data_IF_374150539261
#
_entry.id   IF_374150539261
#
_cell.length_a   1.000
_cell.length_b   1.000
_cell.length_c   1.000
_cell.angle_alpha   90.00
_cell.angle_beta   90.00
_cell.angle_gamma   90.00
#
_symmetry.space_group_name_H-M   'P 1'
#
loop_
_entity.id
_entity.type
_entity.pdbx_description
1 polymer ?
#
# COMPACT_ATOMS: atom_id res chain seq x y z
N UNK A 1 9.17 -9.88 -12.45
CA UNK A 1 9.01 -8.31 -12.45
C UNK A 1 8.47 -8.45 -10.93
N UNK A 2 9.42 -7.91 -9.98
CA UNK A 2 9.98 -8.23 -8.57
C UNK A 2 8.19 -7.11 -7.91
N UNK A 3 8.14 -6.36 -8.75
CA UNK A 3 7.17 -5.50 -7.86
C UNK A 3 5.93 -5.76 -8.67
N UNK A 4 5.32 -6.50 -9.51
CA UNK A 4 3.91 -6.99 -9.83
C UNK A 4 3.63 -8.29 -8.64
N UNK A 5 4.62 -9.01 -8.86
CA UNK A 5 4.59 -10.31 -7.33
C UNK A 5 4.25 -9.36 -6.45
N UNK A 6 4.64 -8.50 -5.84
CA UNK A 6 4.19 -8.18 -4.35
C UNK A 6 2.83 -7.46 -4.56
N UNK A 7 2.36 -7.09 -5.62
CA UNK A 7 0.95 -6.09 -5.51
C UNK A 7 -0.13 -7.31 -6.21
N UNK A 8 -0.04 -8.26 -7.17
CA UNK A 8 -0.99 -9.05 -7.78
C UNK A 8 -1.31 -9.97 -6.72
N UNK A 9 -0.64 -10.39 -5.36
CA UNK A 9 -1.42 -11.16 -4.48
C UNK A 9 -2.37 -10.94 -3.48
N UNK A 10 -3.15 -9.65 -3.75
CA UNK A 10 -4.14 -9.56 -3.15
C UNK A 10 -5.25 -9.19 -4.07
N UNK A 11 -6.27 -10.39 -4.82
CA UNK A 11 -7.36 -10.09 -4.92
C UNK A 11 -7.95 -10.37 -3.88
N UNK A 12 -9.02 -8.76 -3.59
CA UNK A 12 -10.37 -9.23 -2.87
C UNK A 12 -10.19 -9.30 -1.07
N UNK A 13 -9.84 -8.51 -0.54
CA UNK A 13 -10.11 -8.80 0.65
C UNK A 13 -11.54 -9.03 0.89
N UNK A 14 -12.50 -10.04 0.57
CA UNK A 14 -13.64 -10.45 0.80
C UNK A 14 -13.88 -10.39 2.35
N UNK A 15 -14.82 -8.97 2.53
CA UNK A 15 -15.04 -8.45 3.69
C UNK A 15 -16.10 -8.80 4.26
N UNK A 16 -16.56 -9.98 4.40
CA UNK A 16 -17.77 -10.51 5.15
C UNK A 16 -17.88 -11.39 5.63
N UNK A 17 -17.80 -11.81 7.07
CA UNK A 17 -17.76 -12.81 8.27
C UNK A 17 -16.46 -12.75 8.73
N UNK A 18 -17.07 -11.97 9.93
CA UNK A 18 -16.10 -11.72 11.36
C UNK A 18 -17.81 -11.82 12.09
N UNK A 19 -17.59 -13.55 12.16
CA UNK A 19 -18.07 -14.37 12.96
C UNK A 19 -17.20 -15.27 13.90
N UNK A 20 -17.45 -14.12 15.20
CA UNK A 20 -16.24 -15.07 16.33
C UNK A 20 -17.32 -16.33 16.37
N UNK A 21 -16.08 -17.65 16.96
CA UNK A 21 -16.57 -18.22 17.81
C UNK A 21 -15.34 -18.90 18.59
N UNK A 22 -16.09 -18.44 20.14
CA UNK A 22 -15.45 -19.26 21.14
C UNK A 22 -14.83 -20.55 21.18
N UNK A 23 -13.75 -20.98 21.76
CA UNK A 23 -13.89 -21.95 22.96
C UNK A 23 -13.26 -23.43 21.96
N UNK A 24 -12.02 -24.31 22.68
CA UNK A 24 -11.63 -25.46 23.01
C UNK A 24 -12.95 -26.44 22.07
N UNK A 25 -12.35 -27.25 21.25
CA UNK A 25 -12.25 -28.16 21.28
C UNK A 25 -11.21 -29.22 20.00
N UNK A 26 -10.21 -30.17 20.93
CA UNK A 26 -9.50 -31.15 20.15
C UNK A 26 -10.38 -32.28 18.89
N UNK A 27 -10.14 -32.87 17.49
CA UNK A 27 -9.33 -33.38 17.35
C UNK A 27 -8.81 -33.80 15.97
N UNK A 28 -8.43 -34.96 16.32
CA UNK A 28 -7.56 -35.37 14.81
C UNK A 28 -8.15 -35.84 13.55
N UNK A 29 -7.29 -35.48 12.60
CA UNK A 29 -6.71 -36.62 11.40
C UNK A 29 -5.89 -36.16 10.25
N UNK A 30 -5.37 -37.11 9.50
CA UNK A 30 -4.12 -36.79 9.16
C UNK A 30 -4.31 -36.81 7.43
N UNK A 31 -3.37 -35.90 6.26
CA UNK A 31 -3.55 -35.96 5.27
C UNK A 31 -4.17 -34.92 4.04
N UNK A 32 -3.57 -33.97 4.12
CA UNK A 32 -3.20 -33.31 2.85
C UNK A 32 -2.02 -32.48 2.82
N UNK A 33 -0.54 -32.80 2.02
CA UNK A 33 0.06 -33.08 1.09
C UNK A 33 0.12 -31.30 1.01
N UNK A 34 1.63 -30.52 1.33
CA UNK A 34 2.24 -29.74 1.09
C UNK A 34 2.24 -28.17 0.14
N UNK A 35 1.24 -27.94 -0.27
CA UNK A 35 0.51 -26.83 -0.96
C UNK A 35 0.34 -25.46 0.87
N UNK A 36 0.20 -26.06 1.52
CA UNK A 36 -0.40 -25.06 2.64
C UNK A 36 0.63 -24.13 3.45
N UNK A 37 2.45 -24.54 2.92
CA UNK A 37 3.18 -23.74 3.71
C UNK A 37 3.53 -22.61 3.16
N UNK A 38 3.17 -22.32 1.58
CA UNK A 38 3.33 -21.38 1.16
C UNK A 38 1.93 -20.15 1.18
N UNK A 39 1.26 -21.02 1.10
CA UNK A 39 -0.09 -20.09 1.67
C UNK A 39 0.20 -19.15 2.91
N UNK A 40 0.57 -19.76 3.99
CA UNK A 40 0.91 -19.15 5.03
C UNK A 40 1.66 -18.00 5.15
N UNK A 41 3.14 -18.20 4.70
CA UNK A 41 4.33 -17.02 4.26
C UNK A 41 3.57 -15.74 3.53
N UNK A 42 2.64 -16.00 2.77
CA UNK A 42 1.93 -15.16 2.09
C UNK A 42 0.64 -14.30 2.96
N UNK A 43 0.26 -14.63 3.93
CA UNK A 43 -0.77 -14.23 4.83
C UNK A 43 0.06 -12.73 5.59
N UNK A 44 1.57 -12.90 6.32
CA UNK A 44 2.36 -11.84 6.73
C UNK A 44 2.86 -11.05 6.38
N UNK A 45 3.15 -10.39 5.07
CA UNK A 45 3.27 -9.61 3.95
C UNK A 45 2.87 -8.30 5.09
N UNK A 46 4.74 -7.68 5.26
CA UNK A 46 4.05 -6.22 6.01
C UNK A 46 3.55 -5.21 4.79
N UNK A 47 2.11 -4.87 5.50
CA UNK A 47 1.25 -4.43 5.34
C UNK A 47 1.48 -2.69 4.85
N UNK A 48 2.89 -2.47 5.68
CA UNK A 48 3.58 -1.11 5.65
C UNK A 48 4.81 -1.06 3.88
N UNK A 49 4.84 -2.41 4.21
CA UNK A 49 5.57 -2.21 2.87
C UNK A 49 5.31 -2.29 1.65
N UNK A 50 3.89 -3.03 1.66
CA UNK A 50 2.52 -3.32 0.49
C UNK A 50 2.19 -1.68 -0.05
N UNK A 51 2.39 -0.74 0.94
CA UNK A 51 1.64 0.56 0.77
C UNK A 51 2.52 1.16 0.13
N UNK A 52 3.68 1.34 0.73
CA UNK A 52 5.00 1.71 0.40
C UNK A 52 5.07 1.59 -1.26
N UNK A 53 5.16 0.50 -1.38
CA UNK A 53 5.10 -0.31 -2.67
C UNK A 53 3.84 0.27 -4.23
N UNK A 54 2.97 0.39 -3.36
CA UNK A 54 1.84 1.11 -4.27
C UNK A 54 1.80 2.25 -4.46
N UNK A 55 2.06 2.98 -3.01
CA UNK A 55 2.25 4.64 -3.34
C UNK A 55 3.62 4.87 -4.79
N UNK A 56 4.65 3.81 -4.33
CA UNK A 56 5.65 4.41 -5.46
C UNK A 56 5.54 4.23 -6.71
N UNK A 57 4.85 3.00 -6.76
CA UNK A 57 3.65 2.94 -8.08
C UNK A 57 2.98 3.84 -8.86
N UNK A 58 2.01 4.53 -7.96
CA UNK A 58 1.18 5.09 -7.71
C UNK A 58 2.05 6.61 -8.78
N UNK A 59 2.89 6.87 -8.25
CA UNK A 59 3.86 8.14 -8.29
C UNK A 59 4.40 7.83 -9.93
N UNK A 60 5.41 6.83 -10.01
CA UNK A 60 5.11 6.10 -11.54
C UNK A 60 4.82 6.22 -12.58
N UNK A 61 3.11 6.26 -12.33
CA UNK A 61 2.67 5.75 -13.34
C UNK A 61 1.45 6.65 -13.39
N UNK A 62 1.93 8.17 -12.81
CA UNK A 62 1.00 9.62 -12.96
C UNK A 62 -0.21 9.61 -12.23
N UNK A 63 -0.65 8.26 -11.11
CA UNK A 63 -1.98 8.45 -10.91
C UNK A 63 -1.69 8.88 -8.86
N UNK A 64 -0.86 9.31 -8.92
CA UNK A 64 -0.55 10.34 -7.49
C UNK A 64 -0.59 12.36 -7.88
N UNK A 65 -1.66 12.54 -7.30
CA UNK A 65 -2.43 12.40 -6.51
C UNK A 65 -3.60 11.67 -6.29
N UNK A 66 -4.04 11.68 -7.15
CA UNK A 66 -5.51 10.87 -7.41
C UNK A 66 -5.34 9.79 -8.35
N UNK A 67 -5.79 8.52 -8.10
CA UNK A 67 -5.67 7.20 -8.70
C UNK A 67 -7.04 7.25 -10.26
N UNK A 68 -7.85 7.94 -9.81
CA UNK A 68 -8.80 7.98 -11.18
C UNK A 68 -7.54 8.76 -12.33
N UNK A 69 -7.26 9.17 -12.21
CA UNK A 69 -6.67 10.79 -13.38
C UNK A 69 -5.18 10.32 -13.46
N UNK A 70 -4.39 9.81 -14.92
CA UNK A 70 -3.46 9.37 -15.23
C UNK A 70 -2.84 10.94 -15.81
N UNK A 71 -2.10 11.40 -14.64
CA UNK A 71 -1.49 12.89 -15.22
C UNK A 71 -0.19 12.59 -16.27
N UNK A 72 0.14 13.48 -17.11
CA UNK A 72 1.33 13.14 -17.93
C UNK A 72 2.67 14.03 -16.90
N UNK A 73 3.86 13.50 -17.82
CA UNK A 73 4.96 13.61 -16.90
C UNK A 73 5.08 15.34 -16.59
N UNK A 74 4.64 16.32 -17.60
CA UNK A 74 4.89 18.13 -17.62
C UNK A 74 3.72 17.84 -16.28
N UNK A 75 2.33 17.77 -15.93
CA UNK A 75 1.39 18.30 -15.44
C UNK A 75 1.81 17.46 -13.67
N UNK A 76 2.44 16.19 -14.04
CA UNK A 76 2.78 16.38 -12.54
C UNK A 76 4.50 16.69 -12.06
N UNK A 77 4.75 17.29 -13.14
CA UNK A 77 6.23 18.06 -12.24
C UNK A 77 5.63 19.24 -12.12
N UNK A 78 4.68 20.11 -13.17
CA UNK A 78 3.86 21.09 -12.26
C UNK A 78 3.31 21.18 -11.27
N UNK A 79 2.81 20.68 -10.77
CA UNK A 79 1.81 19.74 -9.98
C UNK A 79 2.75 19.81 -8.72
N UNK A 80 3.98 19.07 -8.80
CA UNK A 80 5.26 18.98 -7.85
C UNK A 80 5.49 20.63 -7.25
N UNK A 81 6.38 21.18 -7.96
CA UNK A 81 6.55 22.32 -8.10
C UNK A 81 5.65 23.30 -7.27
N UNK A 82 3.96 23.24 -8.20
CA UNK A 82 2.71 24.45 -7.00
C UNK A 82 3.10 23.42 -5.58
N UNK A 83 2.98 22.48 -5.49
CA UNK A 83 2.64 22.02 -4.44
C UNK A 83 4.44 22.41 -3.27
N UNK A 84 4.99 22.43 -3.78
CA UNK A 84 6.43 22.58 -2.63
C UNK A 84 6.57 24.30 -2.87
N UNK A 85 6.20 24.86 -3.63
CA UNK A 85 6.28 26.56 -3.69
C UNK A 85 4.82 27.10 -2.88
N UNK A 86 4.05 26.24 -2.89
CA UNK A 86 2.95 26.69 -1.60
C UNK A 86 3.15 27.70 -0.41
N UNK A 87 2.63 28.49 -0.10
CA UNK A 87 3.13 29.40 1.02
C UNK A 87 2.23 28.54 2.53
N UNK A 88 1.12 28.23 2.20
CA UNK A 88 0.04 27.54 2.95
C UNK A 88 0.85 26.10 3.72
N UNK A 89 1.58 25.61 2.12
CA UNK A 89 2.39 23.95 2.81
C UNK A 89 3.53 24.84 3.88
N UNK A 90 4.52 25.60 2.57
CA UNK A 90 5.31 26.14 3.69
C UNK A 90 5.61 26.21 5.24
N UNK A 91 4.17 27.37 5.44
CA UNK A 91 3.78 27.22 6.97
C UNK A 91 3.42 26.57 8.00
N UNK A 92 3.05 25.53 7.50
CA UNK A 92 3.21 24.23 8.33
C UNK A 92 4.46 23.43 8.05
N UNK A 93 5.30 23.88 7.71
CA UNK A 93 6.46 22.80 8.17
C UNK A 93 7.13 22.94 9.49
N UNK A 94 7.75 21.55 9.67
CA UNK A 94 8.05 21.82 11.37
C UNK A 94 9.51 23.29 10.88
N UNK A 95 9.76 24.21 12.65
CA UNK A 95 10.30 25.33 12.60
C UNK A 95 12.27 25.28 12.03
N UNK A 96 12.47 23.84 12.10
CA UNK A 96 13.82 23.87 12.01
C UNK A 96 14.15 22.95 10.57
N UNK A 97 12.85 23.35 10.07
CA UNK A 97 12.81 23.60 8.21
C UNK A 97 13.64 24.79 7.71
N UNK A 98 13.14 25.79 8.44
CA UNK A 98 13.83 26.57 8.29
C UNK A 98 13.02 27.50 6.98
N UNK A 99 11.55 26.96 6.68
CA UNK A 99 11.08 27.36 4.95
C UNK A 99 10.83 28.90 4.39
N UNK A 100 11.52 29.83 5.22
CA UNK A 100 11.70 31.22 4.68
C UNK A 100 13.06 31.51 4.41
N UNK A 101 13.49 30.85 4.27
CA UNK A 101 15.38 31.45 3.89
C UNK A 101 15.94 30.83 2.12
#
# INVERSE_FOLDING_TARGET
>A
RVFDDLIQLNPTIDNENREKPNSLTANANAQQETTDKTTKVIEERNKYAVEICKRIRDKLDGSDPDPLIQSSISEQVRYTIREATDVENLATLYEGWTSWV
#
